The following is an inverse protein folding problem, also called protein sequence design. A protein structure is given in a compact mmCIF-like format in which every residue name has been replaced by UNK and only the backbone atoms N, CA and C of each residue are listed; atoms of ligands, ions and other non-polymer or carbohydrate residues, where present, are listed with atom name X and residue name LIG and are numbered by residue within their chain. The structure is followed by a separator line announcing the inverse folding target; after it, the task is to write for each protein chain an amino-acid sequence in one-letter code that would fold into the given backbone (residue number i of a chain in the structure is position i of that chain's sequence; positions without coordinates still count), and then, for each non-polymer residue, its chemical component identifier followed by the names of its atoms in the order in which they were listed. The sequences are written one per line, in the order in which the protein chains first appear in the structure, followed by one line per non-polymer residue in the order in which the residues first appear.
data_IF_615694069032
#
_entry.id   IF_615694069032
#
_cell.length_a   1.000
_cell.length_b   1.000
_cell.length_c   1.000
_cell.angle_alpha   90.00
_cell.angle_beta   90.00
_cell.angle_gamma   90.00
#
_symmetry.space_group_name_H-M   'P 1'
#
loop_
_entity.id
_entity.type
_entity.pdbx_description
1 polymer ?
#
# COMPACT_ATOMS: atom_id res chain seq x y z
N UNK A 1 19.06 -13.91 -18.95
CA UNK A 1 19.50 -14.51 -18.20
C UNK A 1 18.15 -15.15 -17.81
N UNK A 2 17.71 -16.52 -17.12
CA UNK A 2 16.92 -17.21 -17.21
C UNK A 2 16.74 -17.74 -15.89
N UNK A 3 15.54 -16.88 -14.99
CA UNK A 3 15.14 -18.17 -13.64
C UNK A 3 14.75 -18.83 -13.66
N UNK A 4 14.47 -19.64 -14.82
CA UNK A 4 13.63 -20.95 -14.92
C UNK A 4 14.67 -21.91 -14.53
N UNK A 5 14.96 -23.10 -13.32
CA UNK A 5 15.74 -23.97 -13.46
C UNK A 5 15.72 -24.95 -13.99
N UNK A 6 14.62 -25.25 -14.48
CA UNK A 6 14.40 -26.07 -15.73
C UNK A 6 15.01 -26.14 -16.87
N UNK A 7 15.96 -27.48 -16.93
CA UNK A 7 16.83 -27.99 -18.20
C UNK A 7 16.46 -28.11 -19.40
N UNK A 8 16.79 -28.41 -20.44
CA UNK A 8 15.84 -29.10 -21.77
C UNK A 8 15.76 -30.23 -21.32
N UNK A 9 16.01 -31.09 -20.45
CA UNK A 9 15.76 -32.57 -20.25
C UNK A 9 15.05 -32.59 -19.30
N UNK A 10 14.81 -31.63 -18.52
CA UNK A 10 14.03 -31.58 -16.81
C UNK A 10 12.29 -31.27 -17.85
N UNK A 11 12.11 -30.67 -18.87
CA UNK A 11 11.16 -29.98 -19.46
C UNK A 11 10.52 -31.40 -20.29
N UNK A 12 11.64 -31.99 -21.29
CA UNK A 12 11.44 -33.22 -21.68
C UNK A 12 10.34 -34.44 -20.86
N UNK A 13 10.99 -34.74 -19.75
CA UNK A 13 10.53 -35.33 -18.94
C UNK A 13 9.31 -34.97 -18.45
N UNK A 14 9.14 -33.96 -17.82
CA UNK A 14 8.00 -33.30 -17.40
C UNK A 14 7.02 -33.41 -18.29
N UNK A 15 6.78 -32.83 -19.78
CA UNK A 15 5.91 -33.10 -20.82
C UNK A 15 5.79 -34.32 -21.40
N UNK A 16 6.43 -35.22 -20.97
CA UNK A 16 6.54 -36.56 -21.07
C UNK A 16 5.25 -37.19 -19.99
N UNK A 17 5.33 -36.89 -18.58
CA UNK A 17 4.86 -37.73 -17.34
C UNK A 17 3.19 -37.24 -18.03
N UNK A 18 3.18 -35.78 -18.49
CA UNK A 18 1.45 -35.35 -18.76
C UNK A 18 1.15 -35.92 -19.84
N UNK A 19 1.90 -36.38 -20.46
CA UNK A 19 1.34 -36.73 -22.19
C UNK A 19 1.93 -35.75 -23.49
N UNK A 20 2.39 -35.22 -22.60
CA UNK A 20 2.74 -33.87 -23.86
C UNK A 20 3.77 -34.19 -24.78
N UNK A 21 3.59 -33.56 -25.87
CA UNK A 21 5.44 -33.47 -27.06
C UNK A 21 6.13 -32.07 -26.85
N UNK A 22 5.20 -31.08 -26.69
CA UNK A 22 5.83 -29.87 -26.86
C UNK A 22 4.83 -29.26 -26.15
N UNK A 23 5.53 -27.37 -25.46
CA UNK A 23 5.40 -26.83 -24.46
C UNK A 23 3.88 -25.93 -25.19
N UNK A 24 3.49 -25.94 -26.33
CA UNK A 24 2.77 -25.08 -27.34
C UNK A 24 1.59 -25.73 -26.86
N UNK A 25 1.92 -27.13 -26.97
CA UNK A 25 0.37 -28.23 -26.31
C UNK A 25 -0.78 -27.50 -24.73
N UNK A 26 0.56 -27.29 -24.13
CA UNK A 26 -0.08 -26.89 -22.72
C UNK A 26 -0.92 -25.94 -22.72
N UNK A 27 -1.21 -24.52 -24.09
CA UNK A 27 -2.18 -23.85 -23.70
C UNK A 27 -2.88 -24.46 -24.88
N UNK A 28 -3.77 -25.50 -25.38
CA UNK A 28 -4.35 -25.93 -26.29
C UNK A 28 -5.62 -25.06 -25.76
N UNK A 29 -5.92 -25.27 -24.41
CA UNK A 29 -7.20 -24.74 -23.86
C UNK A 29 -7.16 -23.47 -24.03
N UNK A 30 -6.52 -22.45 -24.51
CA UNK A 30 -6.69 -20.78 -25.31
C UNK A 30 -6.87 -20.75 -26.28
N UNK A 31 -8.15 -20.16 -26.81
CA UNK A 31 -8.23 -20.09 -27.60
C UNK A 31 -6.96 -19.42 -28.99
N UNK A 32 -7.49 -20.25 -30.44
CA UNK A 32 -5.87 -19.98 -31.14
C UNK A 32 -6.24 -18.46 -31.51
N UNK A 33 -7.66 -17.78 -31.63
CA UNK A 33 -7.90 -16.60 -32.12
C UNK A 33 -6.99 -15.52 -30.37
N UNK A 34 -7.09 -15.77 -29.44
CA UNK A 34 -6.46 -15.16 -28.85
C UNK A 34 -4.88 -15.33 -28.55
N UNK A 35 -4.15 -16.53 -28.91
CA UNK A 35 -3.00 -16.81 -28.67
C UNK A 35 -1.87 -15.99 -30.04
N UNK A 36 -2.75 -15.90 -31.16
CA UNK A 36 -1.93 -14.89 -32.06
C UNK A 36 -1.32 -13.53 -32.07
N UNK A 37 -2.57 -12.99 -31.00
CA UNK A 37 -2.41 -11.72 -30.85
C UNK A 37 -1.47 -11.61 -29.68
N UNK A 38 -0.72 -12.37 -28.87
CA UNK A 38 0.24 -12.31 -27.42
C UNK A 38 1.23 -11.97 -27.63
N UNK A 39 1.92 -11.87 -28.63
CA UNK A 39 2.92 -11.08 -28.94
C UNK A 39 3.28 -9.52 -28.50
N UNK A 40 4.15 -9.87 -27.13
CA UNK A 40 4.25 -8.82 -26.82
C UNK A 40 5.67 -7.46 -27.08
N UNK A 41 5.28 -6.33 -27.48
CA UNK A 41 6.43 -5.62 -28.47
C UNK A 41 7.30 -5.01 -27.02
N UNK A 42 8.26 -6.30 -26.85
CA UNK A 42 9.25 -5.54 -25.47
C UNK A 42 10.56 -5.42 -26.50
N UNK A 43 11.58 -4.94 -25.53
CA UNK A 43 12.56 -5.25 -25.86
C UNK A 43 13.38 -6.02 -25.56
N UNK A 44 14.51 -6.38 -26.10
CA UNK A 44 15.30 -8.06 -25.82
C UNK A 44 15.77 -7.83 -24.32
N UNK A 45 16.14 -8.86 -23.62
CA UNK A 45 16.41 -9.09 -21.87
C UNK A 45 17.86 -8.83 -22.17
N UNK A 46 18.47 -7.68 -21.23
CA UNK A 46 19.77 -7.82 -20.35
C UNK A 46 20.57 -8.54 -19.97
N UNK A 47 21.79 -8.81 -19.79
CA UNK A 47 22.11 -9.58 -18.54
C UNK A 47 21.81 -8.75 -17.36
N UNK A 48 22.30 -9.09 -16.01
CA UNK A 48 22.48 -8.40 -14.73
C UNK A 48 22.66 -6.84 -14.78
N UNK A 49 24.18 -7.41 -15.17
CA UNK A 49 25.28 -6.04 -14.66
C UNK A 49 24.43 -5.32 -15.76
N UNK A 50 23.81 -5.19 -16.82
CA UNK A 50 23.87 -4.27 -17.86
C UNK A 50 22.41 -3.47 -17.88
N UNK A 51 21.54 -4.33 -16.73
CA UNK A 51 20.16 -3.57 -15.94
C UNK A 51 20.62 -2.83 -15.44
N UNK A 52 22.05 -3.33 -13.91
CA UNK A 52 21.74 -2.66 -12.81
C UNK A 52 22.65 -1.51 -13.72
N UNK A 53 23.30 -1.17 -14.55
CA UNK A 53 24.13 -0.02 -15.43
C UNK A 53 22.97 1.08 -15.34
N UNK A 54 21.93 0.16 -16.25
CA UNK A 54 21.16 0.80 -17.01
C UNK A 54 20.20 1.76 -15.81
N UNK A 55 19.68 1.06 -14.58
CA UNK A 55 19.25 1.72 -13.81
C UNK A 55 19.76 2.85 -13.08
N UNK A 56 21.35 2.41 -13.18
CA UNK A 56 21.79 3.49 -11.95
C UNK A 56 22.36 4.54 -13.41
N UNK A 57 22.19 4.22 -13.93
CA UNK A 57 21.92 5.88 -15.52
C UNK A 57 20.94 6.68 -14.98
N UNK A 58 19.53 6.07 -14.92
CA UNK A 58 18.50 6.73 -14.88
C UNK A 58 18.35 7.17 -13.64
N UNK A 59 18.50 5.99 -12.61
CA UNK A 59 18.71 7.06 -10.93
C UNK A 59 19.40 8.23 -10.79
N UNK A 60 20.42 8.25 -11.88
CA UNK A 60 21.71 9.72 -11.87
C UNK A 60 21.22 10.93 -12.06
N UNK A 61 20.05 10.64 -13.07
CA UNK A 61 19.04 12.16 -13.33
C UNK A 61 17.76 12.49 -12.47
N UNK A 62 18.03 11.81 -11.41
CA UNK A 62 16.95 12.36 -10.26
C UNK A 62 18.03 13.30 -9.32
N UNK A 63 17.18 14.47 -8.67
CA UNK A 63 17.81 15.09 -7.22
C UNK A 63 17.44 13.77 -6.25
N UNK A 64 18.63 13.27 -5.85
CA UNK A 64 18.43 12.16 -4.75
C UNK A 64 18.17 13.21 -3.16
N UNK A 65 17.91 12.41 -2.29
CA UNK A 65 17.51 12.45 -1.18
C UNK A 65 19.10 12.91 -0.57
N UNK A 66 20.19 12.09 -0.96
CA UNK A 66 20.85 12.24 -0.41
C UNK A 66 22.29 12.96 -0.53
N UNK A 67 21.95 13.21 -1.65
CA UNK A 67 23.14 14.47 -2.48
C UNK A 67 22.40 15.83 -2.06
N UNK A 68 21.10 16.00 -1.87
CA UNK A 68 20.66 17.54 -1.42
C UNK A 68 19.71 17.56 -0.09
N UNK A 69 19.53 18.63 0.01
CA UNK A 69 18.94 18.94 1.37
C UNK A 69 17.73 19.76 0.97
N UNK A 70 16.53 19.29 1.86
CA UNK A 70 14.91 19.40 1.17
C UNK A 70 14.35 19.63 2.44
N UNK A 71 13.34 20.63 2.12
CA UNK A 71 12.27 20.72 3.45
C UNK A 71 10.76 20.83 3.06
N UNK A 72 10.33 20.03 2.01
CA UNK A 72 8.77 20.06 1.32
C UNK A 72 8.33 19.42 1.96
N UNK A 73 8.07 18.09 3.22
CA UNK A 73 7.50 18.00 4.51
C UNK A 73 6.05 17.16 3.52
N UNK A 74 4.76 17.63 3.90
CA UNK A 74 3.89 17.26 3.46
C UNK A 74 3.52 15.47 3.66
N UNK A 75 4.07 15.03 5.12
CA UNK A 75 3.79 13.68 5.28
C UNK A 75 5.34 13.12 5.05
N UNK A 76 6.09 13.02 4.12
CA UNK A 76 6.85 12.65 4.21
C UNK A 76 7.98 13.63 4.13
N UNK A 77 9.21 13.32 5.46
CA UNK A 77 10.23 13.90 5.89
C UNK A 77 11.56 12.87 6.17
N UNK A 78 12.25 13.69 6.03
CA UNK A 78 13.92 13.00 5.75
C UNK A 78 14.60 12.86 7.28
N UNK A 79 14.43 11.20 7.66
CA UNK A 79 14.90 10.35 8.70
C UNK A 79 16.01 9.93 8.37
N UNK A 80 16.87 9.47 9.35
CA UNK A 80 17.87 9.15 10.05
C UNK A 80 17.15 7.25 10.17
N UNK A 81 17.80 6.49 8.98
CA UNK A 81 17.06 5.54 9.11
C UNK A 81 18.42 4.19 9.80
N UNK A 82 18.60 3.58 10.97
CA UNK A 82 18.98 2.96 11.41
C UNK A 82 19.91 1.78 10.15
N UNK A 83 20.89 1.64 10.19
CA UNK A 83 21.54 0.26 9.15
C UNK A 83 21.07 -0.70 9.53
N UNK A 84 21.00 -0.98 11.53
CA UNK A 84 20.36 -2.35 11.19
C UNK A 84 18.79 -2.60 10.80
N UNK A 85 17.98 -1.48 10.63
CA UNK A 85 17.24 -1.71 9.81
C UNK A 85 17.55 -2.60 8.53
N UNK A 86 17.98 -2.15 7.69
CA UNK A 86 18.42 -2.64 6.22
C UNK A 86 18.81 -3.79 6.40
N UNK A 87 19.29 -4.39 7.70
CA UNK A 87 20.48 -5.24 7.90
C UNK A 87 19.26 -6.85 7.96
N UNK A 88 18.54 -5.85 8.77
CA UNK A 88 17.17 -6.64 9.04
C UNK A 88 16.37 -7.33 8.28
N UNK A 89 15.88 -5.47 7.66
CA UNK A 89 14.61 -6.59 6.66
C UNK A 89 15.23 -6.75 5.06
N UNK A 90 16.53 -6.62 4.79
CA UNK A 90 16.99 -7.38 3.54
C UNK A 90 17.12 -9.44 3.71
N UNK A 91 16.63 -9.67 5.00
CA UNK A 91 17.00 -10.90 4.80
C UNK A 91 15.71 -11.83 4.55
N UNK A 92 16.43 -12.52 3.87
CA UNK A 92 15.27 -13.78 3.04
C UNK A 92 13.78 -14.13 4.13
N UNK A 93 13.62 -14.38 5.03
CA UNK A 93 12.49 -14.70 5.72
C UNK A 93 11.67 -14.03 6.09
N UNK A 94 12.26 -12.55 5.83
CA UNK A 94 11.59 -11.17 5.94
C UNK A 94 11.09 -10.99 4.49
N UNK A 95 12.15 -10.78 3.21
CA UNK A 95 11.60 -10.42 2.48
C UNK A 95 11.10 -11.08 1.21
N UNK A 96 11.06 -12.51 1.46
CA UNK A 96 10.04 -13.34 0.97
C UNK A 96 9.09 -14.30 1.42
N UNK A 97 9.22 -14.29 2.17
CA UNK A 97 7.94 -14.79 2.83
C UNK A 97 6.30 -13.97 2.85
N UNK A 98 5.48 -14.76 2.41
CA UNK A 98 4.58 -14.08 2.55
C UNK A 98 2.83 -14.20 3.87
N UNK A 99 2.10 -13.88 3.53
CA UNK A 99 0.80 -13.83 4.87
C UNK A 99 0.85 -15.25 5.39
N UNK A 100 1.27 -14.51 6.72
CA UNK A 100 1.74 -15.79 7.39
C UNK A 100 0.51 -16.79 8.16
N UNK A 101 -0.35 -17.47 6.98
CA UNK A 101 -0.97 -18.52 6.82
C UNK A 101 -1.06 -20.03 8.04
N UNK A 102 0.42 -20.39 8.14
CA UNK A 102 0.95 -21.37 8.98
C UNK A 102 1.61 -20.73 10.15
N UNK A 103 0.84 -20.36 11.33
CA UNK A 103 1.87 -19.61 12.30
C UNK A 103 2.58 -20.45 12.84
N UNK A 104 2.77 -21.73 12.91
CA UNK A 104 3.78 -22.71 13.52
C UNK A 104 5.04 -22.40 13.09
N UNK A 105 5.49 -22.06 11.45
CA UNK A 105 6.62 -21.79 10.93
C UNK A 105 6.72 -20.31 10.28
N UNK A 106 5.58 -18.84 10.98
CA UNK A 106 5.56 -17.70 10.66
C UNK A 106 5.83 -16.76 12.19
N UNK A 107 6.62 -17.58 13.39
CA UNK A 107 6.49 -16.95 14.66
C UNK A 107 7.32 -15.66 14.59
N UNK A 108 8.18 -16.04 13.60
CA UNK A 108 9.08 -14.31 13.88
C UNK A 108 8.86 -13.37 12.64
N UNK A 109 7.69 -13.44 11.76
CA UNK A 109 6.88 -12.28 11.63
C UNK A 109 5.63 -11.93 12.61
N UNK A 110 4.84 -13.09 12.99
CA UNK A 110 3.75 -12.64 13.76
C UNK A 110 4.21 -11.98 15.01
N UNK A 111 5.14 -12.17 15.43
CA UNK A 111 5.77 -11.79 16.59
C UNK A 111 6.39 -9.78 15.77
N UNK A 112 6.88 -9.79 15.06
CA UNK A 112 7.19 -8.44 14.50
C UNK A 112 5.91 -7.63 14.86
N UNK A 113 4.61 -8.34 14.37
CA UNK A 113 3.39 -7.90 13.52
C UNK A 113 2.61 -7.57 15.30
N UNK A 114 3.21 -8.38 16.07
CA UNK A 114 2.26 -7.98 17.40
C UNK A 114 3.30 -7.05 18.44
N UNK A 115 4.92 -6.76 18.11
CA UNK A 115 5.53 -5.75 18.20
C UNK A 115 4.95 -4.66 17.72
N UNK A 116 4.69 -4.54 16.20
CA UNK A 116 3.99 -3.15 15.87
C UNK A 116 3.26 -2.79 16.43
N UNK A 117 2.12 -3.58 16.61
CA UNK A 117 0.41 -3.34 17.30
C UNK A 117 0.64 -2.66 18.32
N UNK A 118 1.43 -3.64 19.35
CA UNK A 118 1.57 -2.62 20.79
C UNK A 118 2.92 -1.26 20.47
N UNK A 119 3.18 -1.19 19.79
CA UNK A 119 4.01 0.25 19.96
C UNK A 119 3.04 1.11 19.49
N UNK A 120 2.13 0.62 18.37
CA UNK A 120 0.81 1.63 17.28
C UNK A 120 -0.12 2.09 18.96
N UNK A 121 -0.07 0.72 19.65
CA UNK A 121 -1.32 0.89 20.72
C UNK A 121 -0.79 1.94 21.89
N UNK A 122 0.55 1.89 22.03
CA UNK A 122 1.47 2.60 23.22
C UNK A 122 1.56 4.08 22.80
N UNK A 123 1.68 4.02 21.71
CA UNK A 123 2.17 5.82 21.10
C UNK A 123 0.69 6.58 20.80
N UNK A 124 -0.61 5.94 20.42
CA UNK A 124 -1.70 6.60 20.25
C UNK A 124 -2.35 6.38 21.23
N UNK A 125 -2.46 5.59 22.67
CA UNK A 125 -3.45 5.48 23.43
C UNK A 125 -4.43 4.73 23.76
N UNK A 126 -4.75 3.73 22.29
CA UNK A 126 -5.89 2.99 21.54
C UNK A 126 -5.62 0.93 22.45
N UNK A 127 -6.61 0.78 22.64
CA UNK A 127 -6.67 -0.63 23.25
C UNK A 127 -6.00 -1.57 22.06
N UNK A 128 -6.32 -1.12 20.80
CA UNK A 128 -6.49 -2.36 19.56
C UNK A 128 -5.32 -1.35 18.41
N UNK A 129 -4.63 -2.20 17.94
CA UNK A 129 -4.36 -1.54 16.27
C UNK A 129 -4.16 -3.13 15.46
N UNK A 130 -4.16 -2.64 14.52
CA UNK A 130 -4.17 -3.46 13.00
C UNK A 130 -2.65 -3.71 12.95
N UNK A 131 -2.65 -4.70 11.80
CA UNK A 131 -0.90 -5.27 11.35
C UNK A 131 -0.67 -4.34 10.62
N UNK A 132 -0.94 -2.79 10.40
CA UNK A 132 -0.51 -1.93 9.23
C UNK A 132 -1.61 -1.57 8.44
N UNK A 133 -2.18 -0.61 7.27
CA UNK A 133 -2.59 -0.19 6.37
C UNK A 133 -1.25 -0.10 5.24
N UNK A 134 -1.89 0.64 4.23
CA UNK A 134 -1.19 1.15 2.69
C UNK A 134 -0.33 2.24 3.16
N UNK A 135 -1.15 3.07 3.15
CA UNK A 135 -0.36 4.76 4.08
C UNK A 135 -1.59 5.25 5.02
N UNK A 136 -1.67 6.50 5.42
CA UNK A 136 -2.15 7.24 5.90
C UNK A 136 -3.65 8.10 5.64
N UNK A 137 -3.35 7.89 3.93
CA UNK A 137 -4.79 8.30 3.39
C UNK A 137 -5.42 7.26 3.52
N UNK A 138 -5.24 6.26 2.96
CA UNK A 138 -6.09 5.13 2.90
C UNK A 138 -6.50 4.92 4.71
N UNK A 139 -5.63 5.09 5.39
CA UNK A 139 -6.30 4.67 6.73
C UNK A 139 -7.48 5.20 7.67
N UNK A 140 -7.12 6.68 6.95
CA UNK A 140 -7.92 7.77 6.86
C UNK A 140 -9.71 8.07 6.69
N UNK A 141 -9.60 7.15 5.44
CA UNK A 141 -10.62 6.54 4.43
C UNK A 141 -11.16 5.32 5.01
N UNK A 142 -10.64 4.62 5.76
CA UNK A 142 -10.87 3.71 6.50
C UNK A 142 -11.63 4.01 7.69
N UNK A 143 -10.89 4.75 9.02
CA UNK A 143 -11.41 5.52 9.51
C UNK A 143 -12.68 5.60 9.19
N UNK A 144 -13.14 6.24 8.39
CA UNK A 144 -14.52 7.11 8.27
C UNK A 144 -15.69 5.91 7.55
N UNK A 145 -15.35 5.01 6.86
CA UNK A 145 -16.12 3.45 6.70
C UNK A 145 -16.48 2.73 7.76
N UNK A 146 -15.21 2.53 8.55
CA UNK A 146 -15.57 1.99 10.35
C UNK A 146 -16.64 2.59 10.70
N UNK A 147 -16.48 3.76 10.65
CA UNK A 147 -17.54 4.68 11.61
C UNK A 147 -18.60 4.69 11.24
N UNK A 148 -18.71 4.70 9.51
CA UNK A 148 -20.34 4.20 9.25
C UNK A 148 -20.65 2.84 9.25
N UNK A 149 -19.69 1.94 9.47
CA UNK A 149 -20.19 0.75 9.68
C UNK A 149 -21.15 0.38 11.18
N UNK A 150 -20.27 1.48 12.46
CA UNK A 150 -20.93 1.46 13.60
C UNK A 150 -21.78 2.60 13.83
N UNK A 151 -22.01 3.49 13.04
CA UNK A 151 -23.36 4.57 13.52
C UNK A 151 -24.33 4.22 13.11
N UNK A 152 -25.60 4.93 13.59
CA UNK A 152 -26.70 4.23 13.03
C UNK A 152 -27.47 5.08 11.78
N UNK A 153 -27.83 4.51 10.72
CA UNK A 153 -28.35 5.10 9.79
C UNK A 153 -28.52 6.59 9.68
N UNK A 154 -29.35 7.22 10.34
CA UNK A 154 -29.72 8.55 10.59
C UNK A 154 -28.28 9.21 10.77
N UNK A 155 -27.34 9.06 10.35
CA UNK A 155 -25.43 9.72 10.53
C UNK A 155 -25.08 9.01 9.14
N UNK A 156 -24.82 10.07 9.11
CA UNK A 156 -24.29 9.93 7.29
C UNK A 156 -23.37 11.11 6.98
N UNK A 157 -23.48 12.35 7.89
CA UNK A 157 -22.34 13.56 7.40
C UNK A 157 -21.23 12.97 8.37
N UNK A 158 -20.07 13.78 7.10
CA UNK A 158 -18.52 13.46 7.65
C UNK A 158 -18.18 15.17 7.63
N UNK A 159 -17.41 15.57 8.60
CA UNK A 159 -16.74 16.48 8.92
C UNK A 159 -15.21 16.42 8.90
N UNK A 160 -14.56 16.76 7.91
CA UNK A 160 -13.36 17.05 7.60
C UNK A 160 -12.22 18.12 7.83
N UNK A 161 -11.11 18.40 8.84
CA UNK A 161 -10.71 19.46 8.55
C UNK A 161 -10.07 19.72 7.35
N UNK A 162 -9.93 20.84 7.05
CA UNK A 162 -8.90 21.38 5.84
C UNK A 162 -7.45 21.31 6.26
N UNK A 163 -7.54 21.36 7.51
CA UNK A 163 -6.38 21.54 8.17
C UNK A 163 -5.56 20.05 7.69
N UNK A 164 -6.49 18.96 7.78
CA UNK A 164 -6.00 17.71 7.27
C UNK A 164 -5.12 17.78 6.18
N UNK A 165 -3.46 16.84 6.27
CA UNK A 165 -2.80 16.46 4.80
C UNK A 165 -3.83 16.75 3.59
N UNK A 166 -3.69 16.91 2.48
CA UNK A 166 -5.00 17.60 1.58
C UNK A 166 -4.68 16.03 0.46
N UNK A 167 -4.17 14.97 0.53
CA UNK A 167 -4.08 13.69 -0.06
C UNK A 167 -5.07 12.80 0.54
N UNK A 168 -5.50 13.10 1.87
CA UNK A 168 -5.90 12.40 2.71
C UNK A 168 -7.40 12.69 2.56
N UNK A 169 -7.78 14.26 2.51
CA UNK A 169 -8.91 14.15 2.08
C UNK A 169 -9.48 13.67 0.70
N UNK A 170 -8.83 14.12 0.05
CA UNK A 170 -8.91 13.65 -1.75
C UNK A 170 -8.97 12.47 -1.41
N UNK A 171 -8.63 11.53 -0.75
CA UNK A 171 -8.60 9.85 -0.70
C UNK A 171 -9.74 9.38 0.06
N UNK A 172 -10.19 10.22 1.03
CA UNK A 172 -11.60 9.89 1.92
C UNK A 172 -13.09 10.17 0.93
N UNK A 173 -12.86 11.48 0.26
CA UNK A 173 -13.96 11.54 -0.60
C UNK A 173 -13.76 10.75 -2.03
N UNK A 174 -12.77 10.11 -2.30
CA UNK A 174 -12.50 9.24 -3.36
C UNK A 174 -13.34 7.85 -3.27
N UNK A 175 -13.15 7.03 -1.76
CA UNK A 175 -13.29 6.02 -1.28
C UNK A 175 -14.81 6.31 -0.76
N UNK A 176 -15.59 7.58 -0.66
CA UNK A 176 -16.62 7.94 0.14
C UNK A 176 -18.01 8.07 -1.36
N UNK A 177 -16.89 8.30 -2.70
CA UNK A 177 -17.67 9.05 -3.68
C UNK A 177 -19.16 8.25 -3.91
N UNK A 178 -19.33 6.95 -4.30
CA UNK A 178 -20.00 6.14 -4.38
C UNK A 178 -21.02 5.68 -3.50
N UNK A 179 -20.89 6.03 -2.07
CA UNK A 179 -22.10 5.89 -1.14
C UNK A 179 -22.81 7.29 -1.19
N UNK A 180 -23.59 6.92 -1.87
CA UNK A 180 -25.12 7.69 -2.20
C UNK A 180 -25.60 7.98 -0.52
N UNK A 181 -25.50 7.68 0.60
CA UNK A 181 -25.98 7.73 1.77
C UNK A 181 -24.89 8.43 2.86
N UNK A 182 -23.70 8.81 1.92
CA UNK A 182 -22.85 9.91 2.86
C UNK A 182 -22.40 11.42 2.27
N UNK A 183 -22.35 11.81 3.41
CA UNK A 183 -22.15 13.26 2.83
C UNK A 183 -20.54 13.81 3.34
N UNK A 184 -19.97 14.53 2.56
CA UNK A 184 -18.62 15.58 3.42
C UNK A 184 -18.59 16.58 3.16
N UNK A 185 -18.43 17.29 4.54
CA UNK A 185 -17.92 18.72 4.38
C UNK A 185 -16.69 19.10 5.02
N UNK A 186 -16.50 20.01 4.79
CA UNK A 186 -14.90 20.82 5.06
C UNK A 186 -15.50 22.09 6.34
N UNK A 187 -14.54 21.68 6.89
CA UNK A 187 -14.49 22.34 7.91
C UNK A 187 -12.67 23.46 8.02
N UNK A 188 -12.88 24.68 7.86
CA UNK A 188 -12.00 25.86 7.34
C UNK A 188 -11.13 25.76 8.65
N UNK A 189 -9.84 26.32 8.41
CA UNK A 189 -9.12 26.45 9.30
C UNK A 189 -9.11 28.18 10.29
N UNK A 190 -8.92 28.34 10.82
CA UNK A 190 -9.04 29.88 11.71
C UNK A 190 -7.32 30.48 11.69
N UNK A 191 -7.62 31.78 11.63
CA UNK A 191 -6.13 32.48 11.53
C UNK A 191 -5.05 32.36 11.79
N UNK A 192 -4.88 31.18 12.78
CA UNK A 192 -3.39 30.70 13.77
C UNK A 192 -3.19 28.93 12.72
N UNK A 193 -4.03 28.71 11.27
CA UNK A 193 -4.18 27.77 10.56
C UNK A 193 -4.47 26.47 11.52
N UNK A 194 -5.45 26.68 12.60
CA UNK A 194 -5.66 25.41 13.13
C UNK A 194 -6.94 24.82 12.68
N UNK A 195 -7.84 23.86 12.66
CA UNK A 195 -9.52 24.07 12.49
C UNK A 195 -9.99 24.95 13.55
N UNK A 196 -10.86 25.64 12.85
CA UNK A 196 -12.06 26.69 13.43
C UNK A 196 -13.09 25.62 14.00
N UNK A 197 -12.52 25.82 15.56
CA UNK A 197 -13.75 24.62 16.52
C UNK A 197 -15.01 25.34 16.66
N UNK A 198 -15.04 27.00 16.74
CA UNK A 198 -16.12 27.87 16.41
C UNK A 198 -16.94 27.00 15.19
N UNK A 199 -16.79 27.08 13.89
CA UNK A 199 -17.40 26.51 13.25
C UNK A 199 -17.31 25.01 13.09
N UNK A 200 -16.55 24.11 13.82
CA UNK A 200 -16.91 22.77 13.75
C UNK A 200 -18.01 22.45 14.76
N UNK A 201 -18.46 23.23 16.37
CA UNK A 201 -19.12 22.71 17.34
C UNK A 201 -20.26 23.60 16.16
N UNK A 202 -20.71 24.57 15.68
CA UNK A 202 -21.91 25.04 15.02
C UNK A 202 -22.18 24.13 14.03
N UNK A 203 -21.47 23.58 13.21
CA UNK A 203 -21.74 22.13 12.05
C UNK A 203 -21.68 21.11 12.52
N UNK A 204 -21.27 20.52 13.99
CA UNK A 204 -21.98 19.46 14.36
C UNK A 204 -23.07 19.18 14.74
N UNK A 205 -24.16 18.15 14.79
CA UNK A 205 -25.62 18.21 14.84
C UNK A 205 -25.45 16.31 14.94
N UNK A 206 -27.34 15.84 14.51
CA UNK A 206 -27.08 14.23 15.39
C UNK A 206 -26.71 13.64 14.01
N UNK A 207 -26.72 14.24 12.69
CA UNK A 207 -26.89 13.60 11.54
C UNK A 207 -25.10 13.29 11.31
N UNK A 208 -24.36 14.00 12.14
CA UNK A 208 -22.57 13.46 11.73
C UNK A 208 -22.27 12.11 12.34
N UNK A 209 -21.49 11.61 11.30
CA UNK A 209 -21.10 10.53 11.65
C UNK A 209 -20.17 10.33 12.08
N UNK A 210 -18.93 10.82 11.91
CA UNK A 210 -17.63 11.00 12.59
C UNK A 210 -17.09 12.74 11.94
N UNK A 211 -15.55 13.12 12.60
CA UNK A 211 -15.12 14.02 12.51
C UNK A 211 -13.61 13.99 12.06
N UNK A 212 -12.46 13.89 11.49
CA UNK A 212 -11.81 13.62 10.81
C UNK A 212 -10.89 14.97 11.26
N UNK A 213 -9.82 14.87 11.62
CA UNK A 213 -8.92 16.23 12.28
C UNK A 213 -7.25 15.62 12.52
N UNK A 214 -6.47 16.66 11.96
CA UNK A 214 -5.19 16.33 11.87
C UNK A 214 -3.99 17.36 12.22
#
# INVERSE_FOLDING_TARGET
MRYTPHTLDDQTRMLRAIGLQDIDQLYRHVPASLRAKAGIRLAAGLSEVAVRRRLANLAAKNAAATDWSFFLGGGIYHHAIPSAVDAVVSRSEFATSYTPYQPEVSQGTLQALYEFQTLICQLTGMEAANAGVYDGASASAEAVLMSRRIQPVSRRRVLVSRALHPHYREVIRTYIRNLEDVSLEEIRFDDSGATDLEQLRARLDESTMCVVVG
#
